data_IF_918335720001
#
_entry.id   IF_918335720001
#
_cell.length_a   1.000
_cell.length_b   1.000
_cell.length_c   1.000
_cell.angle_alpha   90.00
_cell.angle_beta   90.00
_cell.angle_gamma   90.00
#
_symmetry.space_group_name_H-M   'P 1'
#
loop_
_entity.id
_entity.type
_entity.pdbx_description
1 polymer ?
#
# COMPACT_ATOMS: atom_id res chain seq x y z
N UNK A 1 -44.87 -26.73 -14.20
CA UNK A 1 -44.51 -25.79 -13.65
C UNK A 1 -43.42 -25.47 -13.09
N UNK A 2 -42.62 -24.48 -13.31
CA UNK A 2 -41.32 -24.16 -12.67
C UNK A 2 -40.86 -24.17 -11.15
N UNK A 3 -40.21 -25.10 -10.93
CA UNK A 3 -39.81 -25.20 -9.57
C UNK A 3 -38.75 -24.25 -8.70
N UNK A 4 -39.28 -23.80 -7.51
CA UNK A 4 -39.22 -22.45 -7.00
C UNK A 4 -37.15 -22.21 -7.11
N UNK A 5 -36.41 -23.14 -7.07
CA UNK A 5 -35.28 -23.16 -7.02
C UNK A 5 -34.46 -22.50 -8.48
N UNK A 6 -35.29 -22.84 -9.91
CA UNK A 6 -34.77 -22.38 -11.03
C UNK A 6 -35.35 -20.95 -10.74
N UNK A 7 -36.34 -20.56 -10.59
CA UNK A 7 -36.96 -19.26 -10.30
C UNK A 7 -36.75 -18.52 -9.69
N UNK A 8 -35.54 -18.46 -8.65
CA UNK A 8 -35.15 -17.76 -7.82
C UNK A 8 -33.68 -17.48 -8.57
N UNK A 9 -33.05 -18.43 -9.79
CA UNK A 9 -31.80 -18.01 -10.29
C UNK A 9 -31.68 -18.19 -11.81
N UNK A 10 -32.93 -17.80 -11.92
CA UNK A 10 -33.52 -17.94 -13.62
C UNK A 10 -32.36 -17.05 -14.51
N UNK A 11 -32.02 -15.35 -13.91
CA UNK A 11 -31.19 -15.06 -14.43
C UNK A 11 -29.94 -15.25 -14.79
N UNK A 12 -29.59 -16.41 -13.69
CA UNK A 12 -28.05 -17.05 -13.66
C UNK A 12 -27.67 -18.18 -14.26
N UNK A 13 -29.05 -18.57 -14.67
CA UNK A 13 -29.33 -19.83 -15.83
C UNK A 13 -29.47 -19.77 -16.95
N UNK A 14 -29.95 -18.34 -17.49
CA UNK A 14 -29.87 -17.66 -19.02
C UNK A 14 -28.43 -16.98 -19.10
N UNK A 15 -27.97 -16.25 -18.55
CA UNK A 15 -26.88 -15.66 -18.88
C UNK A 15 -25.61 -16.46 -19.41
N UNK A 16 -25.74 -17.58 -19.22
CA UNK A 16 -24.67 -18.45 -20.25
C UNK A 16 -24.73 -20.08 -20.14
N UNK A 17 -24.16 -20.36 -20.88
CA UNK A 17 -24.13 -21.83 -21.22
C UNK A 17 -23.53 -22.57 -19.78
N UNK A 18 -24.92 -22.54 -18.91
CA UNK A 18 -24.74 -23.23 -17.84
C UNK A 18 -24.41 -22.72 -16.67
N UNK A 19 -25.23 -22.10 -15.35
CA UNK A 19 -24.92 -21.99 -14.39
C UNK A 19 -24.13 -23.25 -14.01
N UNK A 20 -22.70 -23.46 -13.11
CA UNK A 20 -21.83 -24.59 -12.98
C UNK A 20 -22.66 -25.62 -12.11
N UNK A 21 -22.34 -26.66 -12.89
CA UNK A 21 -22.79 -28.10 -12.59
C UNK A 21 -23.08 -27.51 -10.51
N UNK A 22 -21.70 -26.96 -10.14
CA UNK A 22 -21.38 -26.64 -8.64
C UNK A 22 -22.96 -26.16 -8.05
N UNK A 23 -23.31 -25.04 -8.84
CA UNK A 23 -24.12 -24.24 -8.07
C UNK A 23 -25.65 -24.93 -8.52
N UNK A 24 -26.72 -24.78 -7.02
CA UNK A 24 -27.80 -25.19 -6.98
C UNK A 24 -28.80 -25.60 -7.62
N UNK A 25 -29.15 -24.08 -8.88
CA UNK A 25 -29.90 -24.39 -9.89
C UNK A 25 -29.25 -25.05 -11.35
N UNK A 26 -27.96 -25.36 -11.39
CA UNK A 26 -27.29 -26.11 -12.20
C UNK A 26 -27.58 -27.68 -11.72
N UNK A 27 -27.07 -27.96 -10.82
CA UNK A 27 -27.87 -29.49 -10.15
C UNK A 27 -28.97 -29.76 -10.29
N UNK A 28 -30.46 -29.03 -10.25
CA UNK A 28 -31.36 -29.11 -10.09
C UNK A 28 -31.93 -29.46 -11.51
N UNK A 29 -31.13 -28.56 -12.59
CA UNK A 29 -31.38 -29.04 -14.17
C UNK A 29 -30.82 -30.18 -14.99
N UNK A 30 -29.83 -30.91 -13.94
CA UNK A 30 -29.50 -31.73 -14.09
C UNK A 30 -30.47 -33.44 -13.74
N UNK A 31 -30.86 -32.89 -12.55
CA UNK A 31 -32.15 -34.08 -12.12
C UNK A 31 -33.15 -34.25 -12.22
N UNK A 32 -33.87 -32.48 -13.10
CA UNK A 32 -35.62 -32.48 -13.85
C UNK A 32 -35.33 -32.12 -14.63
N UNK A 33 -36.28 -32.87 -15.86
CA UNK A 33 -36.21 -33.22 -17.39
C UNK A 33 -37.34 -31.58 -17.68
N UNK A 34 -38.66 -31.75 -17.11
CA UNK A 34 -39.60 -30.55 -16.89
C UNK A 34 -38.87 -28.87 -16.76
N UNK A 35 -38.04 -28.69 -15.92
CA UNK A 35 -37.08 -27.72 -15.73
C UNK A 35 -36.19 -27.21 -16.83
N UNK A 36 -35.32 -28.35 -17.11
CA UNK A 36 -34.70 -28.33 -18.12
C UNK A 36 -34.95 -27.72 -19.36
N UNK A 37 -36.84 -28.67 -19.87
CA UNK A 37 -37.33 -28.25 -21.11
C UNK A 37 -38.08 -26.47 -20.80
N UNK A 38 -38.30 -26.02 -19.63
CA UNK A 38 -38.52 -24.72 -19.55
C UNK A 38 -37.62 -24.00 -19.50
N UNK A 39 -36.09 -24.06 -19.76
CA UNK A 39 -34.99 -23.34 -20.03
C UNK A 39 -34.96 -23.54 -21.62
N UNK A 40 -34.56 -24.47 -21.84
CA UNK A 40 -34.76 -24.37 -23.08
C UNK A 40 -35.90 -23.55 -23.89
N UNK A 41 -36.82 -23.99 -23.50
CA UNK A 41 -37.79 -22.68 -24.50
C UNK A 41 -37.58 -21.14 -24.06
N UNK A 42 -36.99 -21.38 -23.29
CA UNK A 42 -36.98 -19.59 -22.70
C UNK A 42 -35.56 -18.88 -23.55
N UNK A 43 -34.26 -19.88 -23.52
CA UNK A 43 -33.65 -19.61 -24.42
C UNK A 43 -33.52 -19.54 -25.74
N UNK A 44 -34.68 -20.36 -26.70
CA UNK A 44 -34.94 -20.85 -28.06
C UNK A 44 -35.80 -19.04 -28.43
N UNK A 45 -36.50 -18.73 -27.38
CA UNK A 45 -37.09 -17.47 -27.14
C UNK A 45 -36.25 -15.98 -27.61
N UNK A 46 -35.40 -16.16 -26.17
CA UNK A 46 -33.97 -15.19 -26.26
C UNK A 46 -33.25 -15.40 -27.65
N UNK A 47 -33.37 -16.25 -27.95
CA UNK A 47 -32.44 -16.41 -29.60
C UNK A 47 -33.55 -16.13 -30.53
N UNK A 48 -34.65 -15.92 -30.67
CA UNK A 48 -35.75 -15.43 -31.80
C UNK A 48 -35.40 -13.50 -31.68
N UNK A 49 -36.05 -13.46 -30.33
CA UNK A 49 -35.55 -12.27 -29.64
C UNK A 49 -34.45 -11.29 -30.08
N UNK A 50 -33.15 -12.05 -30.07
CA UNK A 50 -32.06 -11.16 -30.29
C UNK A 50 -31.58 -11.35 -32.19
N UNK A 51 -32.53 -12.12 -32.97
CA UNK A 51 -32.70 -12.12 -34.11
C UNK A 51 -33.53 -11.33 -34.66
N UNK A 52 -34.13 -10.12 -34.10
CA UNK A 52 -34.88 -8.66 -34.32
C UNK A 52 -33.93 -7.55 -34.14
N UNK A 53 -32.83 -7.71 -33.38
CA UNK A 53 -31.81 -6.74 -32.65
C UNK A 53 -31.11 -6.29 -34.44
N UNK A 54 -31.28 -5.10 -34.88
CA UNK A 54 -30.59 -4.14 -35.69
C UNK A 54 -29.67 -4.80 -35.93
N UNK A 55 -29.08 -5.21 -37.22
CA UNK A 55 -27.44 -5.90 -37.42
C UNK A 55 -26.76 -4.64 -37.43
N UNK A 56 -27.23 -3.30 -37.92
CA UNK A 56 -26.62 -2.44 -38.20
C UNK A 56 -26.68 -1.14 -37.32
N UNK A 57 -27.48 -1.77 -35.84
CA UNK A 57 -27.24 -0.53 -34.71
C UNK A 57 -25.94 -0.39 -34.41
N UNK A 58 -24.98 -0.04 -35.06
CA UNK A 58 -24.11 0.97 -33.35
C UNK A 58 -24.76 0.94 -32.48
N UNK A 59 -25.58 0.75 -32.01
CA UNK A 59 -26.06 0.89 -30.57
C UNK A 59 -25.30 1.73 -29.79
N UNK A 60 -24.32 2.80 -30.03
CA UNK A 60 -23.47 3.47 -29.37
C UNK A 60 -24.47 4.21 -28.08
N UNK A 61 -24.11 3.41 -26.93
CA UNK A 61 -24.51 4.32 -25.72
C UNK A 61 -24.22 5.55 -25.73
N UNK A 62 -25.80 6.50 -25.25
CA UNK A 62 -25.74 7.45 -25.09
C UNK A 62 -24.17 8.22 -24.21
N UNK A 63 -24.22 9.12 -24.25
CA UNK A 63 -23.11 10.02 -24.47
C UNK A 63 -22.74 10.23 -22.55
N UNK A 64 -21.58 9.94 -21.96
CA UNK A 64 -21.80 9.59 -20.36
C UNK A 64 -22.83 8.47 -19.66
N UNK A 65 -23.06 7.77 -20.75
CA UNK A 65 -23.30 5.96 -20.26
C UNK A 65 -22.28 5.41 -19.21
N UNK A 66 -21.01 5.28 -20.09
CA UNK A 66 -20.10 4.59 -19.36
C UNK A 66 -19.49 5.30 -17.61
N UNK A 67 -19.74 6.64 -17.69
CA UNK A 67 -19.27 7.14 -16.76
C UNK A 67 -20.15 7.25 -15.29
N UNK A 68 -21.71 6.72 -15.92
CA UNK A 68 -22.59 6.39 -15.09
C UNK A 68 -22.22 5.20 -14.13
N UNK A 69 -22.37 4.47 -15.46
CA UNK A 69 -22.20 2.90 -14.84
C UNK A 69 -20.99 2.97 -14.66
N UNK A 70 -19.36 3.37 -14.34
CA UNK A 70 -18.45 3.60 -13.77
C UNK A 70 -18.72 3.67 -11.97
N UNK A 71 -19.15 4.98 -12.28
CA UNK A 71 -19.76 5.86 -11.17
C UNK A 71 -20.22 4.57 -10.54
N UNK A 72 -21.53 4.14 -10.80
CA UNK A 72 -22.76 2.76 -10.21
C UNK A 72 -21.67 2.15 -9.61
N UNK A 73 -20.60 1.13 -10.68
CA UNK A 73 -19.83 0.16 -10.15
C UNK A 73 -18.81 0.36 -8.91
N UNK A 74 -18.31 1.99 -8.68
CA UNK A 74 -17.18 2.42 -7.86
C UNK A 74 -18.31 2.81 -6.38
N UNK A 75 -19.51 3.03 -6.77
CA UNK A 75 -20.50 3.09 -5.80
C UNK A 75 -20.90 1.74 -4.98
N UNK A 76 -20.91 0.44 -5.74
CA UNK A 76 -21.41 -0.80 -5.19
C UNK A 76 -20.21 -1.69 -4.89
N UNK A 77 -19.18 -0.88 -5.26
CA UNK A 77 -17.93 -1.84 -4.57
C UNK A 77 -17.52 -1.85 -2.99
N UNK A 78 -17.90 -2.18 -2.15
CA UNK A 78 -17.45 -2.34 -0.58
C UNK A 78 -17.11 -3.91 -0.59
N UNK A 79 -16.37 -4.18 -1.67
CA UNK A 79 -15.76 -5.53 -1.65
C UNK A 79 -14.26 -5.40 -1.60
N UNK A 80 -13.80 -4.56 -0.28
CA UNK A 80 -12.44 -4.02 -0.28
C UNK A 80 -12.13 -5.01 -0.59
N UNK A 81 -10.63 -4.88 -1.52
CA UNK A 81 -9.42 -6.21 -1.50
C UNK A 81 -8.80 -6.16 -0.05
N UNK A 82 -8.84 -5.63 0.89
CA UNK A 82 -8.47 -5.46 1.91
C UNK A 82 -9.43 -6.19 2.89
N UNK A 83 -11.00 -6.50 3.00
CA UNK A 83 -11.21 -7.30 3.69
C UNK A 83 -10.84 -8.88 3.16
N UNK A 84 -11.16 -9.53 1.85
CA UNK A 84 -10.71 -10.57 1.52
C UNK A 84 -9.03 -10.88 1.96
N UNK A 85 -8.06 -9.88 2.30
CA UNK A 85 -6.86 -10.06 2.73
C UNK A 85 -7.39 -10.67 4.83
N UNK A 86 -8.05 -9.72 5.39
CA UNK A 86 -7.88 -9.26 6.85
C UNK A 86 -9.50 -10.40 6.97
N UNK A 87 -9.87 -11.12 6.15
CA UNK A 87 -11.21 -11.75 6.44
C UNK A 87 -10.73 -13.42 6.20
N UNK A 88 -9.76 -13.75 5.81
CA UNK A 88 -9.20 -14.69 5.58
C UNK A 88 -8.21 -14.96 7.16
N UNK A 89 -8.00 -16.60 7.46
CA UNK A 89 -7.10 -16.70 8.49
C UNK A 89 -5.51 -16.46 8.30
N UNK A 90 -5.41 -16.27 7.30
CA UNK A 90 -3.91 -15.85 6.72
C UNK A 90 -3.58 -14.51 7.23
N UNK A 91 -4.79 -13.85 6.88
CA UNK A 91 -4.21 -12.15 7.35
C UNK A 91 -4.38 -12.07 9.23
N UNK A 92 -5.57 -12.42 10.04
CA UNK A 92 -5.56 -12.99 11.12
C UNK A 92 -3.76 -13.33 11.86
N UNK A 93 -3.13 -14.33 10.90
CA UNK A 93 -2.05 -14.59 11.33
C UNK A 93 -0.70 -13.47 10.86
N UNK A 94 -1.01 -12.72 9.72
CA UNK A 94 -0.34 -11.72 9.88
C UNK A 94 -0.15 -10.41 10.64
N UNK A 95 -1.63 -10.27 10.89
CA UNK A 95 -2.08 -8.98 12.01
C UNK A 95 -1.36 -9.27 12.90
N UNK A 96 -1.41 -10.54 14.08
CA UNK A 96 -0.95 -11.03 15.20
C UNK A 96 1.16 -11.27 15.03
N UNK A 97 1.33 -11.60 13.90
CA UNK A 97 2.85 -11.49 13.86
C UNK A 97 3.49 -9.75 13.58
N UNK A 98 2.65 -9.11 12.86
CA UNK A 98 3.03 -7.70 13.19
C UNK A 98 2.79 -7.02 14.33
N UNK A 99 2.06 -7.23 15.35
CA UNK A 99 1.43 -6.88 16.42
C UNK A 99 2.74 -7.17 17.25
N UNK A 100 2.74 -8.37 17.27
CA UNK A 100 4.32 -9.14 18.44
C UNK A 100 5.40 -8.50 18.21
N UNK A 101 5.73 -8.24 16.64
CA UNK A 101 7.11 -7.71 16.04
C UNK A 101 7.00 -6.12 16.77
N UNK A 102 5.85 -5.38 16.55
CA UNK A 102 6.23 -4.36 17.09
C UNK A 102 6.49 -4.09 18.28
N UNK A 103 5.90 -4.99 19.44
CA UNK A 103 5.58 -5.16 20.85
C UNK A 103 7.16 -5.45 20.94
N UNK A 104 7.73 -6.32 20.40
CA UNK A 104 9.31 -7.09 20.64
C UNK A 104 9.73 -5.57 20.28
N UNK A 105 9.44 -4.69 19.16
CA UNK A 105 10.61 -3.95 18.79
C UNK A 105 10.61 -2.78 20.13
N UNK A 106 9.27 -2.30 20.40
CA UNK A 106 8.93 -1.48 22.07
C UNK A 106 9.68 -1.73 22.81
N UNK A 107 9.93 -3.06 23.23
CA UNK A 107 10.20 -3.16 24.19
C UNK A 107 12.22 -3.89 24.53
N UNK A 108 12.42 -3.83 22.84
CA UNK A 108 13.75 -3.53 23.02
C UNK A 108 14.76 -1.99 23.06
N UNK A 109 13.81 -1.49 22.53
CA UNK A 109 13.99 0.27 22.53
C UNK A 109 13.85 0.27 23.94
N UNK A 110 12.87 0.12 24.58
CA UNK A 110 13.40 0.73 25.97
C UNK A 110 14.25 0.06 26.80
N UNK A 111 14.87 -0.88 26.13
CA UNK A 111 15.30 -1.81 27.36
C UNK A 111 17.20 -1.74 26.91
N UNK A 112 16.79 -0.93 25.60
CA UNK A 112 18.13 -0.57 24.98
C UNK A 112 18.57 1.19 25.32
N UNK A 113 17.81 1.54 25.97
CA UNK A 113 18.29 3.04 26.75
C UNK A 113 18.48 2.68 28.31
N UNK A 114 18.33 1.74 29.06
CA UNK A 114 18.70 1.08 30.20
C UNK A 114 20.12 0.58 30.20
N UNK A 115 20.43 0.04 29.14
CA UNK A 115 21.98 -0.59 29.00
C UNK A 115 23.02 0.60 28.59
N UNK A 116 22.26 1.90 27.94
CA UNK A 116 23.08 2.87 27.67
C UNK A 116 23.10 3.91 29.00
N UNK A 117 23.41 3.69 30.25
CA UNK A 117 24.35 4.46 30.92
C UNK A 117 23.89 4.28 32.72
N UNK A 118 24.87 4.00 33.75
CA UNK A 118 26.13 4.90 33.29
C UNK A 118 27.84 3.54 33.64
N UNK A 119 28.56 4.02 32.93
CA UNK A 119 29.65 3.34 33.04
C UNK A 119 30.86 4.68 33.24
N UNK A 120 30.58 5.58 34.05
CA UNK A 120 31.69 6.49 34.43
C UNK A 120 31.54 6.95 35.73
N UNK A 121 31.56 5.97 36.74
CA UNK A 121 31.58 5.92 38.22
C UNK A 121 32.39 4.78 39.14
N UNK A 122 33.83 4.77 38.35
CA UNK A 122 34.87 4.57 39.69
C UNK A 122 36.56 4.47 38.74
N UNK A 123 37.00 5.84 38.75
CA UNK A 123 38.13 5.75 38.44
C UNK A 123 38.60 6.91 39.59
N UNK A 124 38.96 6.48 41.09
CA UNK A 124 39.69 7.17 41.91
C UNK A 124 41.04 7.54 41.15
N UNK A 125 41.65 8.68 40.06
CA UNK A 125 42.68 8.94 39.58
C UNK A 125 42.83 10.46 40.32
N UNK A 126 43.62 11.02 41.20
CA UNK A 126 43.70 12.49 41.76
C UNK A 126 44.52 13.15 40.16
N UNK A 127 43.95 14.27 39.85
CA UNK A 127 44.70 14.96 38.62
C UNK A 127 46.36 15.03 38.90
N UNK A 128 46.96 14.15 38.23
CA UNK A 128 48.56 14.79 38.07
C UNK A 128 48.40 15.24 36.51
N UNK A 129 48.64 16.66 37.05
CA UNK A 129 48.99 17.27 35.89
C UNK A 129 50.49 17.02 35.71
N UNK A 130 50.33 16.21 34.28
CA UNK A 130 51.45 16.32 33.90
C UNK A 130 51.81 17.09 33.20
N UNK A 131 52.79 18.32 33.29
CA UNK A 131 53.22 19.28 33.16
C UNK A 131 54.12 18.74 32.08
N UNK A 132 54.01 18.95 30.54
CA UNK A 132 54.77 18.76 29.30
C UNK A 132 55.81 19.94 29.09
N UNK A 133 56.91 20.25 30.50
CA UNK A 133 58.02 21.12 30.35
C UNK A 133 58.70 20.54 28.45
N UNK A 134 58.20 21.88 27.93
CA UNK A 134 58.95 21.55 26.42
C UNK A 134 60.44 22.06 26.79
N UNK A 135 61.10 21.05 27.25
CA UNK A 135 62.73 21.29 27.00
C UNK A 135 63.32 21.52 25.62
N UNK A 136 62.48 22.76 25.03
CA UNK A 136 63.91 23.15 24.39
C UNK A 136 64.78 23.79 24.95
N UNK A 137 65.80 22.98 24.76
CA UNK A 137 67.55 23.22 24.88
C UNK A 137 68.32 23.67 23.80
N UNK A 138 68.75 24.84 24.06
CA UNK A 138 69.68 25.44 23.23
C UNK A 138 69.19 26.28 21.93
N UNK A 139 69.54 27.56 21.72
CA UNK A 139 69.10 28.62 20.68
C UNK A 139 70.58 29.64 21.41
N UNK A 140 71.23 29.48 20.82
CA UNK A 140 72.22 30.61 21.06
C UNK A 140 71.88 31.62 19.98
N UNK A 141 72.17 32.75 21.19
CA UNK A 141 71.24 34.12 20.64
C UNK A 141 72.01 34.76 18.92
N UNK A 142 71.03 35.04 18.44
CA UNK A 142 71.32 36.23 17.62
C UNK A 142 70.17 36.25 16.47
N UNK A 143 69.51 37.89 16.70
CA UNK A 143 68.82 38.90 15.59
C UNK A 143 67.76 39.05 16.41
N UNK A 144 67.57 40.57 16.38
CA UNK A 144 66.54 41.81 16.72
C UNK A 144 65.32 41.96 15.99
N UNK A 145 63.90 41.84 16.49
CA UNK A 145 62.93 42.58 15.97
C UNK A 145 61.86 42.21 15.00
N UNK A 146 60.17 42.96 16.31
CA UNK A 146 59.63 43.14 15.16
C UNK A 146 58.61 42.37 15.54
N UNK A 147 57.28 42.51 16.78
CA UNK A 147 56.31 43.27 16.79
C UNK A 147 55.21 41.83 16.97
N UNK A 148 54.76 41.52 18.09
CA UNK A 148 53.61 41.03 18.88
C UNK A 148 52.14 41.71 17.98
N UNK A 149 51.87 40.82 17.46
CA UNK A 149 49.72 40.66 16.63
C UNK A 149 49.40 39.35 17.09
N UNK A 150 48.54 39.49 18.24
CA UNK A 150 47.41 38.85 19.01
C UNK A 150 45.75 39.10 18.31
N UNK A 151 45.22 38.03 18.07
CA UNK A 151 43.69 38.52 18.45
C UNK A 151 43.25 37.22 17.31
N UNK A 152 42.75 36.06 17.31
CA UNK A 152 41.55 35.46 17.49
C UNK A 152 41.08 34.77 16.30
N UNK A 153 40.00 34.08 16.24
CA UNK A 153 39.92 32.84 15.37
C UNK A 153 38.07 32.66 14.35
N UNK A 154 38.67 32.52 13.69
CA UNK A 154 37.10 32.07 12.54
C UNK A 154 36.66 30.93 12.62
N UNK A 155 35.78 30.43 13.29
CA UNK A 155 35.14 29.04 12.78
C UNK A 155 34.92 28.78 11.02
N UNK A 156 35.25 27.82 10.78
CA UNK A 156 34.83 27.09 9.66
C UNK A 156 33.87 25.55 9.76
N UNK A 157 32.36 25.86 9.23
CA UNK A 157 32.36 24.20 8.75
C UNK A 157 30.89 24.32 7.72
N UNK A 158 30.96 23.35 7.14
CA UNK A 158 30.59 23.29 5.59
C UNK A 158 28.77 22.82 5.75
N UNK A 159 28.16 22.97 4.69
CA UNK A 159 27.30 21.83 3.84
C UNK A 159 25.39 22.08 4.32
N UNK A 160 24.34 21.54 3.42
CA UNK A 160 23.74 22.37 2.63
C UNK A 160 22.18 22.08 2.88
N UNK A 161 21.43 23.07 2.50
CA UNK A 161 19.96 23.42 2.58
C UNK A 161 19.25 22.39 1.52
N UNK A 162 18.28 21.43 1.90
CA UNK A 162 17.55 20.73 0.40
C UNK A 162 16.07 20.67 0.72
N UNK A 163 15.97 21.65 0.02
CA UNK A 163 14.15 21.68 -0.35
C UNK A 163 13.39 22.77 -0.99
N UNK A 164 13.75 22.20 -2.36
CA UNK A 164 12.62 22.45 -3.54
C UNK A 164 12.45 21.92 -4.37
N UNK A 165 11.39 20.58 -4.31
CA UNK A 165 10.50 20.39 -5.13
C UNK A 165 9.59 21.26 -5.36
N UNK A 166 9.44 21.07 -7.39
CA UNK A 166 8.52 21.51 -8.24
C UNK A 166 8.17 20.88 -9.52
N UNK A 167 7.35 19.57 -8.93
CA UNK A 167 6.35 18.79 -10.28
C UNK A 167 5.60 20.07 -10.87
N UNK A 168 5.97 20.28 -12.10
CA UNK A 168 5.72 20.83 -13.24
C UNK A 168 3.89 19.86 -13.36
N UNK A 169 3.04 20.40 -12.98
CA UNK A 169 1.44 19.68 -13.88
C UNK A 169 1.40 20.40 -14.97
N UNK A 170 1.82 20.35 -16.14
CA UNK A 170 1.16 20.21 -17.24
C UNK A 170 -0.59 20.28 -17.62
N UNK A 171 -1.27 21.25 -17.58
CA UNK A 171 -2.58 20.84 -18.00
C UNK A 171 -2.44 20.80 -19.38
N UNK A 172 -3.83 19.60 -19.38
CA UNK A 172 -3.89 19.17 -21.20
C UNK A 172 -5.09 20.64 -21.33
N UNK A 173 -5.12 20.94 -22.72
CA UNK A 173 -6.10 21.97 -23.14
C UNK A 173 -6.83 20.85 -24.25
N UNK A 174 -8.19 21.23 -24.47
CA UNK A 174 -9.14 19.89 -25.25
C UNK A 174 -8.88 21.84 -26.84
N UNK A 175 -8.97 21.19 -27.99
CA UNK A 175 -9.23 21.14 -29.19
C UNK A 175 -10.61 20.86 -29.52
#
# INVERSE_FOLDING_TARGET
MMHRIIRDHLEQVLAGPGSAPEHPAGRHLVECEECRDAVAGMRAQAAMLRQWRPADAEMEPRPGFYARVLERIESQTPISVFTLFFDSAFGRRIAMASLALALLLGVYVISSEQMAEPQLANVDTVPQVTLVSDQVSDMPQDFPGVLNDYRQPRLVTNAPDQDAVLVNLVTYREQ
#
